data_IF_427186933665
#
_entry.id   IF_427186933665
#
_cell.length_a   1.000
_cell.length_b   1.000
_cell.length_c   1.000
_cell.angle_alpha   90.00
_cell.angle_beta   90.00
_cell.angle_gamma   90.00
#
_symmetry.space_group_name_H-M   'P 1'
#
loop_
_entity.id
_entity.type
_entity.pdbx_description
1 polymer ?
#
# COMPACT_ATOMS: atom_id res chain seq x y z
N UNK A 1 -19.85 -10.29 12.25
CA UNK A 1 -21.32 -11.15 12.40
C UNK A 1 -20.24 -12.45 11.28
N UNK A 2 -20.56 -13.14 11.74
CA UNK A 2 -20.29 -14.54 10.60
C UNK A 2 -21.77 -15.14 10.29
N UNK A 3 -21.63 -15.46 8.90
CA UNK A 3 -22.21 -16.24 7.96
C UNK A 3 -21.34 -17.55 7.80
N UNK A 4 -21.99 -18.86 7.81
CA UNK A 4 -21.92 -20.34 7.10
C UNK A 4 -22.23 -20.50 5.78
N UNK A 5 -20.79 -20.64 5.32
CA UNK A 5 -20.79 -21.08 4.07
C UNK A 5 -20.50 -22.32 3.20
N UNK A 6 -20.52 -23.28 2.29
CA UNK A 6 -20.39 -24.50 1.95
C UNK A 6 -19.42 -24.21 0.76
N UNK A 7 -18.28 -24.55 1.18
CA UNK A 7 -17.09 -24.42 0.09
C UNK A 7 -16.50 -25.67 -0.74
N UNK A 8 -15.88 -25.95 -1.56
CA UNK A 8 -15.28 -27.41 -1.94
C UNK A 8 -13.82 -26.56 -2.10
N UNK A 9 -12.93 -27.44 -1.32
CA UNK A 9 -11.70 -26.69 -1.42
C UNK A 9 -10.97 -28.39 -2.11
N UNK A 10 -9.30 -28.11 -2.56
CA UNK A 10 -8.95 -29.09 -2.93
C UNK A 10 -8.16 -29.55 -1.71
N UNK A 11 -8.02 -31.48 -1.63
CA UNK A 11 -7.71 -31.61 -0.63
C UNK A 11 -6.04 -31.15 -0.07
N UNK A 12 -5.49 -31.18 -0.75
CA UNK A 12 -4.02 -30.61 -0.48
C UNK A 12 -4.31 -29.00 0.02
N UNK A 13 -5.35 -28.38 0.28
CA UNK A 13 -5.55 -27.07 0.63
C UNK A 13 -5.83 -27.32 1.87
N UNK A 14 -7.13 -28.18 2.16
CA UNK A 14 -7.24 -28.75 3.49
C UNK A 14 -6.16 -29.13 4.12
N UNK A 15 -5.22 -30.10 3.62
CA UNK A 15 -4.20 -30.82 4.17
C UNK A 15 -3.08 -29.59 4.68
N UNK A 16 -2.96 -28.76 4.07
CA UNK A 16 -2.23 -27.33 4.52
C UNK A 16 -3.26 -26.32 5.56
N UNK A 17 -4.43 -26.33 5.64
CA UNK A 17 -5.15 -25.91 6.60
C UNK A 17 -5.14 -26.26 7.70
N UNK A 18 -5.43 -27.76 7.86
CA UNK A 18 -4.84 -28.62 9.11
C UNK A 18 -3.70 -28.74 9.89
N UNK A 19 -2.48 -28.94 8.74
CA UNK A 19 -1.18 -28.65 9.43
C UNK A 19 -0.66 -26.90 10.20
N UNK A 20 -1.45 -25.77 9.91
CA UNK A 20 -1.27 -25.01 10.32
C UNK A 20 -2.86 -24.75 11.57
N UNK A 21 -3.68 -24.74 11.09
CA UNK A 21 -4.78 -24.22 11.94
C UNK A 21 -5.25 -25.98 12.89
N UNK A 22 -5.31 -25.41 14.40
CA UNK A 22 -5.22 -26.47 15.40
C UNK A 22 -6.82 -26.72 15.02
N UNK A 23 -7.17 -27.57 15.62
CA UNK A 23 -8.62 -27.99 15.82
C UNK A 23 -9.31 -26.48 16.03
N UNK A 24 -10.10 -26.65 15.27
CA UNK A 24 -11.27 -25.37 15.58
C UNK A 24 -11.13 -24.13 15.32
N UNK A 25 -9.68 -23.83 14.41
CA UNK A 25 -9.50 -22.76 14.06
C UNK A 25 -9.20 -22.25 12.45
N UNK A 26 -9.78 -23.45 11.86
CA UNK A 26 -9.55 -23.57 10.00
C UNK A 26 -10.80 -22.11 9.82
N UNK A 27 -11.74 -21.75 10.42
CA UNK A 27 -12.68 -20.47 10.05
C UNK A 27 -11.87 -19.30 10.05
N UNK A 28 -11.21 -18.95 11.07
CA UNK A 28 -10.24 -17.86 11.45
C UNK A 28 -9.12 -18.31 10.26
N UNK A 29 -8.51 -18.97 10.29
CA UNK A 29 -7.15 -19.15 9.45
C UNK A 29 -7.59 -18.63 7.72
N UNK A 30 -8.94 -19.58 7.24
CA UNK A 30 -9.48 -18.64 6.37
C UNK A 30 -10.13 -17.43 5.80
N UNK A 31 -10.69 -16.69 7.14
CA UNK A 31 -10.54 -15.16 7.11
C UNK A 31 -9.61 -14.70 7.34
N UNK A 32 -8.18 -14.78 7.63
CA UNK A 32 -6.73 -14.30 7.56
C UNK A 32 -6.35 -14.23 6.34
N UNK A 33 -6.67 -15.65 5.73
CA UNK A 33 -5.50 -16.05 4.60
C UNK A 33 -6.75 -14.90 3.56
N UNK A 34 -8.02 -14.83 3.49
CA UNK A 34 -8.42 -14.13 2.29
C UNK A 34 -8.46 -12.26 2.60
N UNK A 35 -8.28 -12.17 4.10
CA UNK A 35 -7.95 -10.77 4.20
C UNK A 35 -6.74 -10.47 3.82
N UNK A 36 -5.08 -11.31 3.93
CA UNK A 36 -4.15 -11.03 3.46
C UNK A 36 -3.81 -10.83 1.99
N UNK A 37 -4.87 -12.12 1.30
CA UNK A 37 -4.87 -12.41 -0.32
C UNK A 37 -5.06 -11.13 -0.84
N UNK A 38 -6.47 -10.44 -0.19
CA UNK A 38 -7.21 -9.20 -0.66
C UNK A 38 -6.10 -7.98 -0.50
N UNK A 39 -5.59 -8.04 0.28
CA UNK A 39 -4.50 -6.61 1.17
C UNK A 39 -3.55 -6.63 -0.24
N UNK A 40 -3.10 -7.82 0.04
CA UNK A 40 -1.64 -7.61 -0.80
C UNK A 40 -2.05 -7.78 -2.64
N UNK A 41 -3.28 -8.33 -3.06
CA UNK A 41 -3.62 -8.30 -4.46
C UNK A 41 -3.99 -6.96 -5.00
N UNK A 42 -4.77 -6.42 -3.44
CA UNK A 42 -5.31 -4.93 -3.73
C UNK A 42 -4.45 -3.47 -3.85
N UNK A 43 -3.32 -3.87 -2.89
CA UNK A 43 -2.05 -3.08 -3.15
C UNK A 43 -1.33 -3.31 -4.40
N UNK A 44 -0.93 -4.10 -4.98
CA UNK A 44 -0.63 -4.56 -6.26
C UNK A 44 -1.73 -4.11 -7.29
N UNK A 45 -2.67 -4.07 -7.42
CA UNK A 45 -3.92 -3.19 -8.49
C UNK A 45 -3.77 -2.06 -8.14
N UNK A 46 -4.33 -1.40 -6.88
CA UNK A 46 -3.61 0.04 -6.98
C UNK A 46 -2.45 0.83 -7.47
N UNK A 47 -1.62 0.44 -6.75
CA UNK A 47 0.10 1.21 -7.66
C UNK A 47 -0.03 0.68 -9.14
N UNK A 48 -0.55 -0.35 -9.86
CA UNK A 48 -0.54 -0.29 -11.03
C UNK A 48 -2.03 0.87 -11.58
N UNK A 49 -2.66 1.04 -11.02
CA UNK A 49 -3.73 2.10 -11.34
C UNK A 49 -3.28 3.44 -10.98
N UNK A 50 -2.57 3.39 -9.69
CA UNK A 50 -1.81 4.81 -9.44
C UNK A 50 -0.89 5.10 -10.75
N UNK A 51 -0.01 4.53 -10.73
CA UNK A 51 0.98 4.63 -12.14
C UNK A 51 0.21 4.85 -13.45
N UNK A 52 -0.20 4.12 -13.88
CA UNK A 52 -1.24 4.33 -15.17
C UNK A 52 -1.85 5.40 -14.94
N UNK A 53 -2.61 6.18 -14.16
CA UNK A 53 -3.18 7.34 -14.32
C UNK A 53 -1.90 8.44 -13.88
N UNK A 54 -1.14 8.54 -13.44
CA UNK A 54 -0.01 9.18 -13.17
C UNK A 54 0.59 9.35 -14.66
N UNK A 55 0.85 8.69 -15.33
CA UNK A 55 1.26 8.52 -16.79
C UNK A 55 0.59 9.15 -17.94
N UNK A 56 -0.84 8.89 -17.67
CA UNK A 56 -1.78 9.06 -18.83
C UNK A 56 -1.58 10.84 -18.05
N UNK A 57 -1.74 11.58 -17.11
CA UNK A 57 -1.94 12.71 -16.75
C UNK A 57 -0.29 13.88 -16.58
N UNK A 58 0.12 12.79 -16.79
CA UNK A 58 2.03 13.49 -16.63
C UNK A 58 2.31 14.81 -17.58
N UNK A 59 1.23 14.92 -19.01
CA UNK A 59 1.57 16.15 -19.56
C UNK A 59 1.22 17.02 -19.25
N UNK A 60 -0.18 17.17 -18.73
CA UNK A 60 -1.19 17.80 -18.15
C UNK A 60 -0.48 18.61 -16.29
N UNK A 61 0.33 17.82 -15.82
CA UNK A 61 0.38 17.56 -14.75
C UNK A 61 1.58 18.32 -14.52
N UNK A 62 2.40 18.13 -15.70
CA UNK A 62 3.91 19.09 -15.75
C UNK A 62 4.08 20.12 -16.14
N UNK A 63 2.64 20.20 -17.12
CA UNK A 63 2.62 21.68 -17.77
C UNK A 63 2.16 22.91 -16.63
N UNK A 64 1.41 22.10 -15.69
CA UNK A 64 0.50 22.85 -14.71
C UNK A 64 1.79 22.90 -13.82
N UNK A 65 2.44 22.34 -13.45
CA UNK A 65 3.57 22.62 -12.22
C UNK A 65 4.43 23.96 -13.02
N UNK A 66 4.76 23.58 -14.52
CA UNK A 66 5.64 24.92 -14.92
C UNK A 66 5.26 26.10 -14.84
N UNK A 67 3.45 25.82 -15.10
CA UNK A 67 2.73 27.55 -14.86
C UNK A 67 2.83 28.03 -13.20
N UNK A 68 2.97 27.25 -12.41
CA UNK A 68 3.12 27.84 -11.08
C UNK A 68 4.27 27.51 -10.58
N UNK A 69 5.53 27.44 -10.88
CA UNK A 69 6.38 27.39 -10.60
C UNK A 69 7.12 28.66 -10.16
N UNK A 70 7.13 29.72 -11.38
CA UNK A 70 7.73 31.13 -10.79
C UNK A 70 6.45 31.63 -9.67
N UNK A 71 5.66 31.47 -9.50
CA UNK A 71 5.19 31.73 -8.23
C UNK A 71 5.36 31.05 -6.70
N UNK A 72 5.76 29.57 -7.14
CA UNK A 72 5.72 28.95 -5.85
C UNK A 72 7.35 29.09 -5.78
N UNK A 73 8.55 28.98 -6.22
CA UNK A 73 9.90 28.42 -5.91
C UNK A 73 10.17 30.30 -5.03
N UNK A 74 10.05 31.55 -5.26
CA UNK A 74 10.53 32.38 -4.99
C UNK A 74 9.99 32.73 -3.07
N UNK A 75 8.86 31.87 -3.09
CA UNK A 75 7.96 31.62 -1.29
C UNK A 75 8.57 30.36 -1.21
N UNK A 76 9.53 29.27 -1.04
CA UNK A 76 9.74 28.24 -0.80
C UNK A 76 10.65 28.86 0.48
N UNK A 77 10.56 28.09 1.70
CA UNK A 77 11.39 28.21 2.79
C UNK A 77 12.62 27.64 2.72
N UNK A 78 13.79 28.71 2.43
CA UNK A 78 15.25 28.26 2.29
C UNK A 78 15.51 27.38 3.41
N UNK A 79 16.00 26.29 3.12
CA UNK A 79 16.91 25.27 4.26
C UNK A 79 17.62 26.24 5.19
N UNK A 80 16.69 26.46 6.85
CA UNK A 80 17.86 27.15 7.77
C UNK A 80 19.07 26.19 7.66
N UNK A 81 20.10 27.40 7.49
CA UNK A 81 21.20 26.87 7.70
C UNK A 81 21.72 25.75 8.74
N UNK A 82 21.94 24.85 9.19
CA UNK A 82 22.11 24.38 10.48
C UNK A 82 23.22 24.79 11.28
N UNK A 83 22.96 25.45 12.29
CA UNK A 83 24.14 25.92 13.32
C UNK A 83 24.74 25.02 13.17
N UNK A 84 26.03 24.49 13.30
CA UNK A 84 27.25 24.06 13.36
C UNK A 84 27.40 24.29 15.25
N UNK A 85 27.27 23.45 16.09
CA UNK A 85 27.24 24.20 17.27
C UNK A 85 28.70 24.64 17.73
N UNK A 86 29.24 25.58 18.20
CA UNK A 86 30.51 26.06 18.38
C UNK A 86 30.95 24.60 19.30
N UNK A 87 32.18 24.39 18.49
CA UNK A 87 33.46 23.81 19.46
C UNK A 87 33.88 23.87 20.45
N UNK A 88 33.02 23.33 22.09
CA UNK A 88 33.86 24.14 22.85
C UNK A 88 35.15 23.58 23.31
N UNK A 89 35.66 24.33 23.27
CA UNK A 89 37.23 24.07 23.99
C UNK A 89 37.54 24.19 25.12
#
# INVERSE_FOLDING_TARGET
>A
MHQRINLMLPAETLRLIDRVARKGNRSRFVDQAVRHYVDTVGKASLRKLLREGATRRSRRDTRLAEEWFALEEPAWPKKPAYRTPPRQE
#
